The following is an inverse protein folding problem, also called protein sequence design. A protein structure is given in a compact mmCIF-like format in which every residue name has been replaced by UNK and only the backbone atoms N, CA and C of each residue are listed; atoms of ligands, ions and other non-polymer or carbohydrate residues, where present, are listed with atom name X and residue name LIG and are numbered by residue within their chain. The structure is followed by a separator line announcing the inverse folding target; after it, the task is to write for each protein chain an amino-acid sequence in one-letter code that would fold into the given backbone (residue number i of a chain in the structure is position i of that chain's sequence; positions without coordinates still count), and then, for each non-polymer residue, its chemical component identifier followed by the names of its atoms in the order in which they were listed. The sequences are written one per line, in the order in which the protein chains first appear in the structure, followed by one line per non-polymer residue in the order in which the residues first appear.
data_IF_741870819172
#
_entry.id   IF_741870819172
#
_cell.length_a   1.000
_cell.length_b   1.000
_cell.length_c   1.000
_cell.angle_alpha   90.00
_cell.angle_beta   90.00
_cell.angle_gamma   90.00
#
_symmetry.space_group_name_H-M   'P 1'
#
loop_
_entity.id
_entity.type
_entity.pdbx_description
1 polymer ?
#
# COMPACT_ATOMS: atom_id res chain seq x y z
N UNK A 1 0.85 -14.35 -14.54
CA UNK A 1 -0.53 -13.92 -14.62
C UNK A 1 -0.99 -14.42 -12.95
N UNK A 2 -0.20 -15.27 -12.15
CA UNK A 2 -0.67 -15.29 -11.39
C UNK A 2 -0.69 -13.64 -10.10
N UNK A 3 0.56 -12.91 -10.29
CA UNK A 3 0.78 -11.86 -9.44
C UNK A 3 -0.36 -10.57 -9.91
N UNK A 4 -1.05 -10.77 -10.97
CA UNK A 4 -2.09 -9.23 -11.37
C UNK A 4 -3.22 -10.22 -10.53
N UNK A 5 -3.08 -10.72 -10.37
CA UNK A 5 -4.91 -11.74 -10.06
C UNK A 5 -4.74 -11.04 -8.73
N UNK A 6 -3.03 -11.50 -7.74
CA UNK A 6 -3.22 -10.81 -6.47
C UNK A 6 -3.81 -9.79 -6.47
N UNK A 7 -3.03 -8.49 -7.14
CA UNK A 7 -2.76 -7.54 -7.03
C UNK A 7 -3.82 -6.84 -6.84
N UNK A 8 -4.94 -7.07 -7.83
CA UNK A 8 -6.19 -7.15 -7.91
C UNK A 8 -7.12 -7.24 -6.43
N UNK A 9 -6.91 -8.00 -6.23
CA UNK A 9 -7.52 -8.60 -4.63
C UNK A 9 -7.06 -7.61 -3.40
N UNK A 10 -5.85 -7.55 -3.51
CA UNK A 10 -5.08 -7.51 -2.13
C UNK A 10 -5.11 -5.27 -2.65
N UNK A 11 -5.47 -4.67 -3.78
CA UNK A 11 -5.21 -3.74 -4.02
C UNK A 11 -3.90 -2.57 -4.27
N UNK A 12 -4.39 -1.39 -5.27
CA UNK A 12 -3.01 -1.27 -5.67
C UNK A 12 -2.76 0.27 -5.10
N UNK A 13 -3.61 0.90 -3.83
CA UNK A 13 -3.80 2.19 -3.37
C UNK A 13 -4.83 1.82 -1.91
N UNK A 14 -4.63 2.66 -1.12
CA UNK A 14 -5.23 2.92 0.30
C UNK A 14 -5.33 3.91 0.88
N UNK A 15 -5.94 4.59 1.65
CA UNK A 15 -6.09 5.66 2.09
C UNK A 15 -6.14 5.57 3.81
N UNK A 16 -5.22 6.49 4.16
CA UNK A 16 -5.12 6.44 5.53
C UNK A 16 -5.00 7.45 6.14
N UNK A 17 -6.66 8.01 7.20
CA UNK A 17 -6.71 9.05 7.93
C UNK A 17 -5.51 9.61 9.15
N UNK A 18 -5.18 10.93 8.48
CA UNK A 18 -4.36 11.56 9.74
C UNK A 18 -5.19 12.55 10.52
N UNK A 19 -4.73 12.53 11.95
CA UNK A 19 -4.86 13.00 12.80
C UNK A 19 -4.17 13.48 13.85
N UNK A 20 -3.94 14.85 14.10
CA UNK A 20 -2.82 15.66 14.61
C UNK A 20 -1.69 15.19 14.23
N UNK A 21 -1.21 15.37 12.68
CA UNK A 21 -0.04 15.08 12.39
C UNK A 21 0.21 13.77 12.32
N UNK A 22 -0.55 12.87 12.82
CA UNK A 22 -0.18 11.14 12.81
C UNK A 22 -1.17 10.42 11.93
N UNK A 23 -0.46 9.35 11.38
CA UNK A 23 -1.38 8.36 10.63
C UNK A 23 -2.04 7.36 11.26
N UNK A 24 -3.29 7.13 11.41
CA UNK A 24 -4.45 6.67 12.22
C UNK A 24 -4.19 5.01 11.83
N UNK A 25 -3.35 4.45 12.26
CA UNK A 25 -2.91 2.81 12.49
C UNK A 25 -3.04 2.33 13.68
N UNK A 26 -3.84 1.23 13.70
CA UNK A 26 -4.05 0.76 14.91
C UNK A 26 -2.41 0.28 15.57
N UNK A 27 -2.56 -0.15 16.64
CA UNK A 27 -1.03 -0.61 17.10
C UNK A 27 -0.35 -1.65 16.26
N UNK A 28 -1.24 -2.95 15.73
CA UNK A 28 -0.55 -3.93 14.93
C UNK A 28 -1.37 -3.77 13.51
N UNK A 29 -0.99 -2.72 13.01
CA UNK A 29 -1.57 -2.06 11.45
C UNK A 29 -0.06 -1.54 11.03
N UNK A 30 0.06 -1.80 9.45
CA UNK A 30 1.31 -1.93 9.10
C UNK A 30 0.74 -1.60 7.93
N UNK A 31 1.91 -0.54 6.96
CA UNK A 31 1.36 -0.58 5.40
C UNK A 31 2.88 -1.70 4.80
N UNK A 32 2.30 -2.57 4.06
CA UNK A 32 3.27 -3.38 3.38
C UNK A 32 3.13 -2.78 1.74
N UNK A 33 4.16 -2.89 1.40
CA UNK A 33 4.39 -2.87 0.18
C UNK A 33 4.51 -5.09 -0.41
N UNK A 34 3.43 -5.43 -1.20
CA UNK A 34 3.36 -6.66 -1.89
C UNK A 34 4.17 -6.88 -3.55
N UNK A 35 5.40 -7.11 -3.48
CA UNK A 35 5.56 -7.71 -5.08
C UNK A 35 5.07 -9.37 -4.98
N UNK A 36 4.57 -9.38 -5.66
CA UNK A 36 3.81 -10.49 -6.49
C UNK A 36 4.26 -11.61 -7.21
N UNK A 37 5.64 -10.97 -7.48
CA UNK A 37 6.04 -11.52 -8.96
C UNK A 37 7.50 -11.85 -8.15
N UNK A 38 8.39 -13.46 -8.26
CA UNK A 38 9.54 -13.73 -7.73
C UNK A 38 10.83 -12.94 -7.98
N UNK A 39 10.60 -12.06 -9.60
CA UNK A 39 11.70 -10.95 -10.18
C UNK A 39 11.15 -10.25 -10.18
N UNK A 40 10.99 -9.43 -9.13
CA UNK A 40 10.51 -7.86 -9.08
C UNK A 40 11.63 -7.21 -9.88
N UNK A 41 11.35 -5.58 -10.06
CA UNK A 41 11.92 -4.79 -10.76
C UNK A 41 11.45 -3.42 -10.04
N UNK A 42 12.31 -2.34 -10.00
CA UNK A 42 12.17 -1.06 -9.21
C UNK A 42 10.61 -0.74 -9.14
N UNK A 43 10.06 -0.29 -8.10
CA UNK A 43 8.76 0.11 -8.17
C UNK A 43 8.69 1.62 -7.55
N UNK A 44 7.87 2.23 -7.20
CA UNK A 44 7.20 3.80 -7.45
C UNK A 44 5.94 3.51 -6.70
N UNK A 45 6.23 4.33 -5.17
CA UNK A 45 5.02 4.28 -4.51
C UNK A 45 4.67 6.15 -4.79
N UNK A 46 3.47 6.24 -4.41
CA UNK A 46 3.23 7.78 -4.54
C UNK A 46 2.19 7.83 -3.51
N UNK A 47 2.55 8.85 -2.50
CA UNK A 47 1.90 9.64 -1.60
C UNK A 47 1.10 10.78 -1.84
N UNK A 48 -0.10 10.97 -1.82
CA UNK A 48 -0.90 12.13 -1.66
C UNK A 48 -1.58 12.43 -0.48
N UNK A 49 -1.10 13.77 -0.24
CA UNK A 49 -1.73 14.66 0.76
C UNK A 49 -3.03 15.44 0.65
N UNK A 50 -3.90 14.86 0.52
CA UNK A 50 -5.61 16.09 0.43
C UNK A 50 -5.76 16.87 1.61
N UNK A 51 -6.03 17.59 1.76
CA UNK A 51 -6.93 18.98 2.64
C UNK A 51 -7.41 19.13 2.30
#
# INVERSE_FOLDING_TARGET
MPAHFKSTIFGQSLTIPITDHNLNLGTWQSVFFCEFRNYGGNRRIVLTLNY
#
